data_IF_224453966898
#
_entry.id   IF_224453966898
#
_cell.length_a   1.000
_cell.length_b   1.000
_cell.length_c   1.000
_cell.angle_alpha   90.00
_cell.angle_beta   90.00
_cell.angle_gamma   90.00
#
_symmetry.space_group_name_H-M   'P 1'
#
loop_
_entity.id
_entity.type
_entity.pdbx_description
1 polymer ?
#
# COMPACT_ATOMS: atom_id res chain seq x y z
N UNK A 1 54.81 33.02 -35.83
CA UNK A 1 54.06 32.16 -35.09
C UNK A 1 52.87 32.15 -35.39
N UNK A 2 52.38 30.97 -35.53
CA UNK A 2 51.76 29.77 -36.33
C UNK A 2 50.06 30.86 -35.57
N UNK A 3 49.11 31.44 -36.46
CA UNK A 3 47.44 31.62 -35.75
C UNK A 3 46.76 30.40 -35.39
N UNK A 4 47.16 29.18 -36.01
CA UNK A 4 46.57 27.85 -35.69
C UNK A 4 46.22 27.37 -34.03
N UNK A 5 47.23 27.83 -33.53
CA UNK A 5 47.30 27.70 -31.42
C UNK A 5 46.65 28.96 -30.45
N UNK A 6 45.49 29.55 -31.24
CA UNK A 6 44.61 30.52 -30.65
C UNK A 6 43.16 30.83 -31.50
N UNK A 7 42.06 30.90 -30.96
CA UNK A 7 40.70 31.15 -31.61
C UNK A 7 40.95 32.62 -30.84
N UNK A 8 40.13 33.54 -32.35
CA UNK A 8 39.93 34.94 -30.97
C UNK A 8 38.45 35.02 -30.84
N UNK A 9 38.72 36.11 -29.84
CA UNK A 9 37.14 36.20 -29.58
C UNK A 9 36.58 37.35 -29.96
N UNK A 10 35.18 36.82 -30.69
CA UNK A 10 34.35 37.87 -31.18
C UNK A 10 33.68 38.96 -31.15
N UNK A 11 34.52 39.35 -29.25
CA UNK A 11 33.71 40.40 -29.10
C UNK A 11 34.71 41.47 -28.39
N UNK A 12 35.86 40.97 -28.73
CA UNK A 12 36.91 41.86 -28.05
C UNK A 12 38.01 41.61 -29.11
N UNK A 13 38.28 41.25 -30.74
CA UNK A 13 39.22 40.56 -30.93
C UNK A 13 40.33 40.12 -30.83
N UNK A 14 40.77 39.70 -29.72
CA UNK A 14 41.80 39.18 -29.03
C UNK A 14 41.92 37.21 -29.10
N UNK A 15 43.23 37.30 -29.05
CA UNK A 15 43.19 35.93 -29.56
C UNK A 15 43.49 35.14 -27.99
N UNK A 16 43.09 33.77 -28.17
CA UNK A 16 43.62 32.83 -26.65
C UNK A 16 43.11 31.54 -26.62
N UNK A 17 44.12 30.82 -25.96
CA UNK A 17 43.84 29.44 -26.32
C UNK A 17 42.44 28.69 -26.23
N UNK A 18 41.82 29.46 -24.59
CA UNK A 18 40.46 28.85 -24.25
C UNK A 18 40.36 30.34 -23.78
N UNK A 19 38.61 30.55 -24.57
CA UNK A 19 38.04 31.67 -24.33
C UNK A 19 37.03 31.45 -22.85
N UNK A 20 37.04 29.92 -22.29
CA UNK A 20 36.20 30.16 -21.31
C UNK A 20 36.03 31.26 -20.42
N UNK A 21 37.26 31.11 -19.62
CA UNK A 21 37.50 31.67 -18.40
C UNK A 21 37.10 33.22 -19.10
N UNK A 22 37.97 33.97 -19.99
CA UNK A 22 38.28 35.06 -20.72
C UNK A 22 36.78 35.64 -20.51
N UNK A 23 35.87 35.05 -21.49
CA UNK A 23 34.25 35.30 -21.57
C UNK A 23 33.40 35.63 -20.21
N UNK A 24 33.93 34.88 -19.36
CA UNK A 24 33.10 34.91 -18.05
C UNK A 24 34.30 36.20 -17.16
N UNK A 25 35.14 36.59 -17.59
CA UNK A 25 35.89 37.57 -16.65
C UNK A 25 35.87 38.99 -17.29
N UNK A 26 35.77 39.04 -18.45
CA UNK A 26 35.85 40.22 -19.39
C UNK A 26 34.76 40.64 -19.80
N UNK A 27 34.22 39.84 -20.34
CA UNK A 27 32.21 39.84 -21.03
C UNK A 27 31.00 39.28 -20.40
N UNK A 28 31.40 38.65 -18.95
CA UNK A 28 30.28 38.23 -17.93
C UNK A 28 29.43 37.12 -18.98
N UNK A 29 29.90 36.63 -19.52
CA UNK A 29 29.31 35.77 -20.39
C UNK A 29 29.58 33.91 -20.64
N UNK A 30 28.59 33.37 -20.17
CA UNK A 30 28.79 32.25 -19.92
C UNK A 30 29.71 31.29 -21.45
N UNK A 31 30.21 30.55 -21.91
CA UNK A 31 31.08 29.92 -23.31
C UNK A 31 29.93 29.67 -23.82
N UNK A 32 28.62 28.50 -23.30
CA UNK A 32 27.35 28.29 -23.74
C UNK A 32 26.51 29.61 -24.65
N UNK A 33 26.40 30.11 -23.38
CA UNK A 33 25.59 31.58 -24.11
C UNK A 33 26.56 32.28 -25.36
N UNK A 34 27.81 32.29 -25.08
CA UNK A 34 28.61 32.48 -26.47
C UNK A 34 28.67 32.09 -27.88
N UNK A 35 28.19 30.51 -27.59
CA UNK A 35 28.19 29.76 -28.61
C UNK A 35 27.03 29.70 -29.26
N UNK A 36 26.26 29.81 -28.58
CA UNK A 36 24.58 30.12 -28.87
C UNK A 36 24.76 31.27 -29.70
N UNK A 37 25.23 32.82 -29.04
CA UNK A 37 25.24 34.13 -29.47
C UNK A 37 25.84 34.31 -31.41
N UNK A 38 27.02 33.35 -31.05
CA UNK A 38 27.88 33.42 -32.32
C UNK A 38 27.93 32.69 -33.26
N UNK A 39 27.10 31.35 -33.05
CA UNK A 39 26.93 30.30 -33.65
C UNK A 39 28.39 29.42 -33.67
N UNK A 40 29.58 29.57 -32.34
CA UNK A 40 30.42 29.15 -33.02
C UNK A 40 30.66 27.72 -32.22
N UNK A 41 30.99 26.67 -32.57
CA UNK A 41 31.21 25.20 -32.45
C UNK A 41 31.85 24.87 -30.95
N UNK A 42 33.00 25.48 -30.97
CA UNK A 42 33.54 25.51 -30.05
C UNK A 42 34.71 26.89 -29.04
N UNK A 43 34.74 26.68 -28.09
CA UNK A 43 35.94 28.09 -27.71
C UNK A 43 37.15 27.65 -27.10
N UNK A 44 37.72 27.09 -27.38
CA UNK A 44 38.92 26.23 -27.40
C UNK A 44 39.43 26.15 -28.64
N UNK A 45 40.97 26.67 -28.74
CA UNK A 45 41.79 26.11 -30.17
C UNK A 45 41.97 24.82 -30.43
N UNK A 46 42.12 24.52 -31.69
CA UNK A 46 42.74 23.37 -32.06
C UNK A 46 43.65 22.36 -32.00
N UNK A 47 44.68 23.16 -31.27
CA UNK A 47 45.71 22.49 -30.36
C UNK A 47 45.60 21.94 -29.17
N UNK A 48 44.81 23.04 -28.27
CA UNK A 48 44.06 22.70 -26.97
C UNK A 48 43.40 21.15 -27.27
N UNK A 49 42.46 20.99 -28.02
CA UNK A 49 41.75 19.72 -28.25
C UNK A 49 42.55 18.55 -28.91
N UNK A 50 43.31 18.40 -29.61
CA UNK A 50 44.34 18.13 -30.08
C UNK A 50 44.97 17.43 -28.70
N UNK A 51 45.37 18.36 -27.88
CA UNK A 51 45.79 17.50 -26.63
C UNK A 51 45.04 17.19 -25.34
N UNK A 52 44.09 17.50 -25.59
CA UNK A 52 42.66 16.75 -24.89
C UNK A 52 42.10 15.33 -25.50
N UNK A 53 42.21 15.18 -26.39
CA UNK A 53 41.81 14.05 -27.11
C UNK A 53 43.32 13.08 -27.04
N UNK A 54 44.62 13.71 -27.35
CA UNK A 54 45.64 12.35 -26.97
C UNK A 54 45.55 12.32 -25.47
N UNK A 55 45.35 13.08 -24.47
CA UNK A 55 45.30 12.61 -23.19
C UNK A 55 44.32 11.80 -22.70
N UNK A 56 43.00 11.71 -23.35
CA UNK A 56 41.85 10.51 -23.85
C UNK A 56 41.51 9.42 -24.27
N UNK A 57 43.15 9.60 -25.08
CA UNK A 57 43.02 8.36 -25.61
C UNK A 57 44.09 7.17 -24.94
N UNK A 58 45.53 8.18 -24.12
CA UNK A 58 46.26 7.69 -23.33
C UNK A 58 45.47 6.98 -21.87
N UNK A 59 44.46 7.31 -21.54
CA UNK A 59 43.40 6.99 -20.42
C UNK A 59 42.80 6.42 -21.03
N UNK A 60 42.39 5.48 -21.84
CA UNK A 60 41.43 4.75 -22.62
C UNK A 60 40.24 4.91 -22.79
N UNK A 61 39.58 6.09 -22.55
CA UNK A 61 38.22 6.71 -22.73
C UNK A 61 38.26 6.17 -24.34
N UNK A 62 38.56 6.14 -25.55
CA UNK A 62 38.42 6.17 -26.56
C UNK A 62 37.97 4.70 -27.21
N UNK A 63 38.01 3.45 -26.22
CA UNK A 63 37.73 2.23 -26.23
C UNK A 63 36.39 2.30 -26.13
N UNK A 64 35.47 3.22 -26.00
CA UNK A 64 34.13 2.92 -24.81
C UNK A 64 32.85 3.14 -26.48
N UNK A 65 33.55 3.88 -27.50
CA UNK A 65 33.10 4.12 -28.48
C UNK A 65 32.50 3.31 -29.35
N UNK A 66 31.01 2.65 -30.31
CA UNK A 66 30.83 1.80 -30.97
C UNK A 66 31.34 2.40 -32.49
N UNK A 67 32.04 2.03 -33.26
CA UNK A 67 32.24 1.84 -34.43
C UNK A 67 31.64 0.76 -35.42
N UNK A 68 31.50 0.99 -36.76
CA UNK A 68 31.07 -0.33 -37.50
C UNK A 68 32.32 -1.46 -37.45
N UNK A 69 33.48 -0.89 -37.34
CA UNK A 69 34.83 -1.94 -37.89
C UNK A 69 34.72 -2.80 -36.05
N UNK A 70 34.58 -1.94 -35.28
CA UNK A 70 34.04 -2.83 -33.88
C UNK A 70 33.27 -3.14 -33.49
N UNK A 71 31.75 -2.81 -34.27
CA UNK A 71 30.68 -3.86 -34.18
C UNK A 71 30.88 -5.43 -35.14
N UNK A 72 31.27 -5.37 -36.42
CA UNK A 72 31.98 -6.06 -37.00
C UNK A 72 32.76 -6.69 -36.44
N UNK A 73 34.15 -6.58 -35.76
CA UNK A 73 35.07 -7.50 -35.27
C UNK A 73 34.49 -7.86 -34.38
N UNK A 74 33.51 -7.62 -33.68
CA UNK A 74 32.43 -8.46 -32.12
C UNK A 74 31.90 -9.36 -32.79
N UNK A 75 31.24 -9.30 -33.49
CA UNK A 75 30.26 -10.32 -34.62
C UNK A 75 31.13 -11.28 -34.61
N UNK A 76 32.22 -10.98 -35.56
CA UNK A 76 33.47 -11.70 -36.26
C UNK A 76 34.03 -12.99 -34.94
N UNK A 77 34.20 -11.85 -33.65
CA UNK A 77 34.45 -12.76 -32.61
C UNK A 77 33.44 -13.88 -31.96
N UNK A 78 32.55 -13.43 -32.22
CA UNK A 78 31.24 -14.42 -31.69
C UNK A 78 30.99 -15.40 -32.92
N UNK A 79 31.16 -15.57 -33.91
CA UNK A 79 30.84 -16.73 -35.17
C UNK A 79 31.93 -17.14 -34.53
N UNK A 80 33.46 -16.81 -34.48
CA UNK A 80 34.14 -17.89 -34.18
C UNK A 80 34.48 -18.27 -32.77
N UNK A 81 33.91 -17.88 -31.77
CA UNK A 81 33.13 -18.71 -30.68
C UNK A 81 32.00 -19.83 -30.49
N UNK A 82 31.49 -19.97 -31.95
CA UNK A 82 30.40 -20.81 -32.17
C UNK A 82 28.82 -20.10 -31.19
N UNK A 83 29.12 -19.00 -30.64
CA UNK A 83 27.71 -18.18 -30.16
C UNK A 83 26.69 -17.92 -31.09
N UNK A 84 25.62 -18.40 -30.90
CA UNK A 84 24.58 -18.23 -31.38
C UNK A 84 24.35 -16.68 -32.29
N UNK A 85 24.34 -16.73 -33.37
CA UNK A 85 23.63 -15.60 -33.75
C UNK A 85 22.38 -14.79 -33.61
N UNK A 86 21.32 -15.55 -33.83
CA UNK A 86 20.23 -15.10 -33.25
C UNK A 86 19.68 -14.19 -32.53
N UNK A 87 19.14 -13.18 -32.99
CA UNK A 87 19.07 -11.81 -32.59
C UNK A 87 18.55 -11.74 -30.79
N UNK A 88 17.33 -12.42 -30.87
CA UNK A 88 16.87 -13.11 -29.50
C UNK A 88 17.80 -13.72 -28.17
N UNK A 89 18.33 -14.25 -28.59
CA UNK A 89 19.34 -14.92 -27.33
C UNK A 89 20.58 -13.96 -27.50
N UNK A 90 21.08 -13.36 -28.49
CA UNK A 90 22.35 -12.09 -28.30
C UNK A 90 21.50 -11.06 -27.82
N UNK A 91 20.37 -10.42 -27.97
CA UNK A 91 20.22 -9.15 -27.23
C UNK A 91 19.99 -9.22 -25.75
N UNK A 92 19.46 -10.60 -24.99
CA UNK A 92 19.64 -10.91 -24.04
C UNK A 92 21.04 -10.95 -23.53
N UNK A 93 22.19 -11.55 -24.19
CA UNK A 93 23.40 -11.86 -24.01
C UNK A 93 24.50 -10.31 -23.37
N UNK A 94 24.14 -9.50 -24.85
CA UNK A 94 24.72 -8.35 -25.50
C UNK A 94 23.51 -7.00 -25.75
N UNK A 95 22.93 -7.00 -25.34
CA UNK A 95 21.98 -5.62 -25.72
C UNK A 95 22.65 -4.80 -26.51
N UNK A 96 23.84 -4.40 -25.63
CA UNK A 96 24.73 -2.97 -26.20
C UNK A 96 25.10 -3.38 -27.49
N UNK A 97 25.67 -4.56 -28.09
CA UNK A 97 26.12 -4.55 -29.10
C UNK A 97 24.76 -4.79 -30.54
N UNK A 98 23.71 -5.37 -30.34
CA UNK A 98 22.67 -5.91 -30.43
C UNK A 98 22.20 -3.88 -31.19
N UNK A 99 22.04 -3.30 -29.98
CA UNK A 99 21.09 -1.93 -30.18
C UNK A 99 22.57 -0.86 -31.08
N UNK A 100 23.72 -1.24 -30.92
CA UNK A 100 25.04 -0.25 -31.71
C UNK A 100 24.74 -0.51 -33.43
N UNK A 101 24.64 -2.35 -33.58
CA UNK A 101 24.73 -3.14 -34.81
C UNK A 101 23.36 -2.11 -35.52
N UNK A 102 22.14 -2.18 -34.88
CA UNK A 102 20.82 -1.67 -35.57
C UNK A 102 20.81 -0.28 -36.22
N UNK A 103 21.66 0.88 -35.03
CA UNK A 103 21.95 2.02 -35.33
C UNK A 103 22.75 2.05 -36.30
N UNK A 104 23.96 1.20 -36.15
CA UNK A 104 25.19 1.57 -37.47
C UNK A 104 24.25 0.99 -39.08
N UNK A 105 23.73 0.12 -39.16
CA UNK A 105 23.76 -0.76 -40.12
C UNK A 105 22.11 -1.25 -40.27
N UNK A 106 21.21 -0.49 -39.39
CA UNK A 106 19.71 -0.13 -39.87
C UNK A 106 18.90 -1.66 -39.14
N UNK A 107 19.92 -2.64 -39.04
CA UNK A 107 19.13 -3.89 -38.65
C UNK A 107 20.27 -4.89 -38.21
N UNK A 108 20.37 -5.43 -36.97
CA UNK A 108 20.93 -6.71 -37.04
C UNK A 108 21.01 -7.56 -37.99
N UNK A 109 20.15 -8.12 -39.20
CA UNK A 109 20.48 -8.65 -39.85
C UNK A 109 21.35 -8.26 -40.76
N UNK A 110 21.03 -6.93 -40.95
CA UNK A 110 22.43 -6.07 -42.28
C UNK A 110 23.56 -6.16 -41.14
N UNK A 111 23.76 -6.33 -40.03
CA UNK A 111 25.40 -6.03 -39.32
C UNK A 111 25.61 -7.41 -39.53
N UNK A 112 25.20 -8.87 -39.69
CA UNK A 112 25.28 -10.06 -39.45
C UNK A 112 25.79 -10.46 -41.23
N UNK A 113 24.78 -9.84 -42.24
CA UNK A 113 25.56 -10.44 -43.80
C UNK A 113 26.51 -9.28 -44.12
N UNK A 114 26.49 -8.26 -43.25
CA UNK A 114 28.11 -7.87 -43.59
C UNK A 114 29.61 -8.48 -42.98
N UNK A 115 29.26 -9.44 -42.01
CA UNK A 115 30.29 -10.28 -41.68
C UNK A 115 30.19 -11.53 -42.77
N UNK A 116 29.52 -12.14 -43.58
CA UNK A 116 29.52 -12.63 -44.31
C UNK A 116 29.37 -13.61 -43.73
N UNK A 117 27.80 -14.11 -43.06
CA UNK A 117 26.81 -14.49 -42.68
C UNK A 117 25.50 -14.78 -42.84
N UNK A 118 25.00 -15.85 -43.47
CA UNK A 118 23.80 -15.60 -43.89
C UNK A 118 22.51 -15.68 -42.53
N UNK A 119 22.19 -14.54 -42.64
CA UNK A 119 21.00 -14.49 -41.20
C UNK A 119 20.36 -15.52 -40.94
N UNK A 120 20.00 -16.03 -42.22
CA UNK A 120 18.73 -16.96 -42.47
C UNK A 120 19.34 -17.72 -41.96
N UNK A 121 20.00 -18.61 -41.93
CA UNK A 121 20.73 -20.33 -41.33
C UNK A 121 20.87 -19.88 -39.91
N UNK A 122 21.55 -18.50 -39.13
CA UNK A 122 21.88 -18.65 -37.91
C UNK A 122 21.15 -18.08 -36.84
N UNK A 123 19.63 -17.50 -37.45
CA UNK A 123 18.71 -16.95 -36.80
C UNK A 123 18.19 -18.28 -36.28
N UNK A 124 17.52 -18.09 -35.03
CA UNK A 124 16.69 -19.16 -34.04
C UNK A 124 15.41 -19.06 -35.37
N UNK A 125 15.35 -20.41 -35.47
CA UNK A 125 13.93 -21.21 -35.55
C UNK A 125 13.30 -21.34 -34.40
N UNK A 126 12.90 -20.61 -34.38
CA UNK A 126 11.65 -20.96 -33.05
C UNK A 126 10.83 -22.15 -33.65
N UNK A 127 11.49 -23.47 -33.72
CA UNK A 127 10.97 -24.56 -33.67
C UNK A 127 9.90 -24.96 -35.11
N UNK A 128 10.61 -26.23 -35.11
CA UNK A 128 10.17 -26.92 -36.82
C UNK A 128 8.34 -26.94 -36.91
N UNK A 129 8.07 -25.87 -36.97
CA UNK A 129 6.63 -25.61 -37.63
C UNK A 129 6.30 -24.39 -38.47
N UNK A 130 6.71 -24.25 -39.56
CA UNK A 130 6.31 -23.63 -40.74
C UNK A 130 4.58 -24.18 -40.62
N UNK A 131 3.72 -23.47 -40.57
CA UNK A 131 2.02 -23.52 -40.22
C UNK A 131 2.46 -23.46 -41.33
N UNK A 132 1.66 -24.75 -42.29
CA UNK A 132 1.52 -24.73 -43.70
C UNK A 132 -0.22 -24.94 -43.40
N UNK A 133 -0.92 -24.29 -44.41
CA UNK A 133 -2.52 -24.84 -44.12
C UNK A 133 -2.62 -26.36 -44.17
N UNK A 134 -2.12 -27.16 -44.48
CA UNK A 134 -2.34 -28.56 -44.33
C UNK A 134 -1.47 -28.97 -42.80
N UNK A 135 -0.55 -28.66 -42.40
CA UNK A 135 -0.09 -28.68 -41.19
C UNK A 135 -0.79 -28.04 -39.71
N UNK A 136 -1.66 -26.69 -40.27
CA UNK A 136 -2.77 -26.10 -39.34
C UNK A 136 -3.91 -27.59 -39.14
N UNK A 137 -4.51 -28.18 -40.30
CA UNK A 137 -5.27 -28.59 -40.07
C UNK A 137 -5.05 -30.16 -39.48
N UNK A 138 -3.86 -30.83 -39.86
CA UNK A 138 -3.65 -32.24 -39.43
C UNK A 138 -3.47 -32.27 -37.54
N UNK A 139 -3.13 -30.27 -36.84
CA UNK A 139 -2.60 -30.41 -35.51
C UNK A 139 -4.21 -30.33 -35.01
N UNK A 140 -5.74 -29.69 -35.88
CA UNK A 140 -6.61 -29.55 -35.12
C UNK A 140 -7.36 -30.90 -34.87
N UNK A 141 -6.88 -31.54 -35.80
CA UNK A 141 -7.20 -33.12 -36.27
C UNK A 141 -7.00 -33.53 -35.30
N UNK A 142 -5.47 -33.81 -34.72
CA UNK A 142 -4.91 -34.32 -33.95
C UNK A 142 -5.24 -33.66 -32.25
N UNK A 143 -5.67 -32.96 -31.91
CA UNK A 143 -6.26 -32.16 -30.76
C UNK A 143 -7.71 -32.71 -30.81
N UNK A 144 -8.33 -33.21 -32.39
CA UNK A 144 -9.56 -33.89 -31.74
C UNK A 144 -9.95 -35.09 -31.71
N UNK A 145 -8.72 -35.78 -32.19
CA UNK A 145 -8.46 -37.01 -31.83
C UNK A 145 -8.35 -37.30 -30.18
N UNK A 146 -7.48 -36.42 -29.66
CA UNK A 146 -6.87 -36.48 -28.35
C UNK A 146 -8.59 -35.98 -27.65
N UNK A 147 -9.39 -36.18 -27.73
CA UNK A 147 -10.69 -35.31 -27.28
C UNK A 147 -10.62 -33.99 -26.66
N UNK A 148 -9.44 -33.39 -26.81
CA UNK A 148 -8.74 -31.99 -26.80
C UNK A 148 -10.25 -31.31 -27.34
N UNK A 149 -10.63 -29.70 -26.28
CA UNK A 149 -11.26 -28.72 -27.19
C UNK A 149 -10.83 -28.02 -27.89
N UNK A 150 -11.93 -27.73 -29.16
CA UNK A 150 -11.77 -27.18 -30.15
C UNK A 150 -12.02 -25.84 -30.20
N UNK A 151 -12.30 -25.37 -29.07
CA UNK A 151 -12.84 -23.77 -28.90
C UNK A 151 -12.00 -22.58 -29.20
N UNK A 152 -11.69 -21.96 -29.70
CA UNK A 152 -10.88 -20.60 -29.41
C UNK A 152 -10.20 -20.49 -28.41
N UNK A 153 -10.82 -20.33 -27.17
CA UNK A 153 -10.37 -20.24 -26.18
C UNK A 153 -9.35 -20.96 -25.84
N UNK A 154 -9.88 -22.09 -25.73
CA UNK A 154 -9.04 -23.43 -25.22
C UNK A 154 -7.81 -23.66 -25.73
N UNK A 155 -8.03 -23.43 -27.06
CA UNK A 155 -6.98 -23.22 -28.09
C UNK A 155 -5.99 -22.53 -27.73
N UNK A 156 -6.47 -21.55 -27.91
CA UNK A 156 -5.43 -19.91 -27.35
C UNK A 156 -4.81 -20.04 -26.31
N UNK A 157 -4.86 -20.54 -25.25
CA UNK A 157 -4.85 -20.81 -23.64
C UNK A 157 -3.71 -21.48 -23.65
N UNK A 158 -3.64 -22.57 -24.47
CA UNK A 158 -2.35 -24.11 -24.35
C UNK A 158 -1.57 -23.43 -25.60
N UNK A 159 -1.62 -23.00 -26.74
CA UNK A 159 -0.86 -22.88 -27.78
C UNK A 159 -1.53 -21.26 -28.44
N UNK A 160 -1.31 -20.67 -28.41
CA UNK A 160 -1.81 -19.15 -29.12
C UNK A 160 -1.01 -19.19 -30.60
N UNK A 161 0.12 -19.95 -31.12
CA UNK A 161 0.75 -19.78 -32.04
C UNK A 161 -0.24 -20.39 -33.04
N UNK A 162 -0.50 -21.78 -33.44
CA UNK A 162 -1.64 -22.27 -34.02
C UNK A 162 -3.38 -21.57 -34.34
N UNK A 163 -3.38 -20.84 -33.23
CA UNK A 163 -4.25 -19.85 -33.25
C UNK A 163 -4.00 -18.56 -34.22
N UNK A 164 -3.08 -17.64 -33.96
CA UNK A 164 -2.26 -17.03 -34.99
C UNK A 164 -2.11 -17.28 -36.78
N UNK A 165 -1.41 -18.76 -36.23
CA UNK A 165 -1.23 -19.26 -37.67
C UNK A 165 -2.87 -19.79 -38.79
N UNK A 166 -3.85 -20.35 -37.99
CA UNK A 166 -4.91 -20.44 -38.05
C UNK A 166 -5.96 -18.85 -38.88
N UNK A 167 -5.55 -17.63 -37.85
CA UNK A 167 -6.12 -16.46 -38.39
C UNK A 167 -5.49 -16.12 -39.81
N UNK A 168 -3.99 -16.04 -39.88
CA UNK A 168 -3.04 -15.76 -41.27
C UNK A 168 -3.47 -16.55 -42.39
N UNK A 169 -3.75 -18.35 -42.34
CA UNK A 169 -3.85 -19.12 -43.38
C UNK A 169 -5.37 -19.10 -43.79
N UNK A 170 -6.25 -18.75 -42.86
CA UNK A 170 -7.87 -19.25 -43.29
C UNK A 170 -8.39 -17.85 -42.95
N UNK A 171 -8.32 -16.88 -42.08
CA UNK A 171 -9.35 -15.55 -41.89
C UNK A 171 -9.77 -16.15 -40.45
N UNK A 172 -9.75 -16.97 -40.00
CA UNK A 172 -10.70 -17.25 -38.71
C UNK A 172 -10.32 -18.64 -38.37
N UNK A 173 -10.40 -19.10 -36.92
CA UNK A 173 -10.23 -20.20 -36.54
C UNK A 173 -11.26 -21.50 -36.81
N UNK A 174 -12.97 -20.45 -37.11
CA UNK A 174 -13.44 -21.63 -37.52
C UNK A 174 -13.54 -21.99 -38.92
N UNK A 175 -13.10 -20.86 -39.99
CA UNK A 175 -12.93 -21.46 -41.06
C UNK A 175 -11.71 -22.33 -40.93
N UNK A 176 -10.72 -22.96 -40.52
CA UNK A 176 -9.52 -23.56 -40.13
C UNK A 176 -10.17 -24.78 -39.98
N UNK A 177 -10.95 -24.55 -38.78
CA UNK A 177 -11.63 -25.89 -38.53
C UNK A 177 -12.62 -26.78 -39.26
N UNK A 178 -13.26 -25.86 -40.24
CA UNK A 178 -13.99 -26.56 -41.18
C UNK A 178 -13.54 -26.77 -42.16
N UNK A 179 -12.15 -26.26 -42.58
CA UNK A 179 -11.31 -27.03 -43.64
C UNK A 179 -10.26 -28.33 -43.63
N UNK A 180 -11.00 -28.55 -41.68
CA UNK A 180 -10.49 -29.54 -41.64
C UNK A 180 -10.89 -30.62 -41.08
N UNK A 181 -12.34 -30.24 -41.70
CA UNK A 181 -13.93 -31.37 -41.90
C UNK A 181 -13.89 -31.69 -40.76
N UNK A 182 -14.16 -30.50 -39.84
CA UNK A 182 -14.63 -30.90 -38.44
C UNK A 182 -15.83 -29.81 -38.33
N UNK A 183 -17.24 -30.08 -38.29
CA UNK A 183 -17.73 -28.89 -37.92
C UNK A 183 -17.76 -28.13 -36.60
N UNK A 184 -17.33 -27.17 -36.87
CA UNK A 184 -16.74 -25.89 -35.99
C UNK A 184 -18.55 -25.40 -35.50
N UNK A 185 -19.45 -25.47 -36.11
CA UNK A 185 -21.15 -24.70 -35.40
C UNK A 185 -21.39 -25.86 -34.37
N UNK A 186 -21.87 -27.38 -34.98
CA UNK A 186 -21.80 -28.29 -33.72
C UNK A 186 -20.90 -27.94 -32.62
N UNK A 187 -19.29 -28.29 -32.76
CA UNK A 187 -18.53 -28.10 -31.50
C UNK A 187 -19.26 -27.09 -30.73
N UNK A 188 -19.13 -25.44 -31.42
CA UNK A 188 -19.27 -24.53 -30.97
C UNK A 188 -20.68 -24.38 -29.94
N UNK A 189 -21.71 -25.67 -30.70
CA UNK A 189 -23.38 -25.45 -30.20
C UNK A 189 -23.50 -26.32 -28.61
N UNK A 190 -22.59 -27.39 -28.51
CA UNK A 190 -22.19 -28.30 -27.21
C UNK A 190 -21.43 -27.89 -26.42
N UNK A 191 -20.99 -26.37 -26.54
CA UNK A 191 -19.99 -25.59 -25.78
C UNK A 191 -20.99 -23.98 -25.48
N UNK A 192 -21.70 -23.97 -26.00
CA UNK A 192 -22.88 -23.03 -25.56
C UNK A 192 -24.25 -23.21 -24.95
N UNK A 193 -24.25 -24.62 -25.02
CA UNK A 193 -25.18 -25.17 -23.65
C UNK A 193 -24.36 -25.32 -22.15
N UNK A 194 -23.55 -24.81 -22.72
CA UNK A 194 -22.35 -24.76 -21.25
C UNK A 194 -22.60 -23.38 -20.63
N UNK A 195 -22.80 -22.60 -22.06
CA UNK A 195 -22.87 -20.55 -21.64
C UNK A 195 -23.87 -20.28 -20.91
N UNK A 196 -23.93 -19.72 -20.11
CA UNK A 196 -25.33 -19.17 -19.56
C UNK A 196 -26.10 -18.22 -20.79
N UNK A 197 -27.20 -18.50 -20.82
CA UNK A 197 -28.79 -18.02 -21.64
C UNK A 197 -29.75 -17.56 -21.07
N UNK A 198 -30.31 -16.77 -21.37
CA UNK A 198 -31.80 -16.43 -20.50
C UNK A 198 -32.53 -18.05 -20.11
N UNK A 199 -32.75 -18.56 -20.71
CA UNK A 199 -33.40 -20.12 -20.97
C UNK A 199 -32.68 -20.43 -19.53
N UNK A 200 -31.24 -20.68 -20.17
CA UNK A 200 -30.91 -21.84 -19.25
C UNK A 200 -30.50 -21.42 -17.53
N UNK A 201 -30.24 -19.91 -17.40
CA UNK A 201 -30.51 -18.99 -15.87
C UNK A 201 -31.88 -19.33 -15.10
N UNK A 202 -33.08 -19.14 -16.25
CA UNK A 202 -34.10 -19.19 -15.58
C UNK A 202 -34.63 -20.55 -15.17
N UNK A 203 -34.31 -21.94 -16.16
CA UNK A 203 -34.12 -22.98 -15.81
C UNK A 203 -33.60 -23.38 -14.27
N UNK A 204 -32.12 -22.88 -13.86
CA UNK A 204 -31.42 -23.26 -12.65
C UNK A 204 -32.23 -22.51 -11.66
N UNK A 205 -32.33 -21.48 -11.70
CA UNK A 205 -33.38 -21.08 -10.85
C UNK A 205 -34.73 -21.55 -10.48
N UNK A 206 -35.63 -22.03 -11.21
CA UNK A 206 -36.15 -22.48 -10.58
C UNK A 206 -35.97 -24.61 -10.10
N UNK A 207 -35.13 -24.76 -11.00
CA UNK A 207 -34.19 -25.81 -10.09
C UNK A 207 -33.69 -25.89 -9.06
N UNK A 208 -32.84 -24.76 -8.38
CA UNK A 208 -32.51 -24.63 -7.23
C UNK A 208 -33.82 -24.34 -6.20
N UNK A 209 -34.63 -23.49 -6.48
CA UNK A 209 -35.88 -23.27 -6.16
C UNK A 209 -36.50 -24.86 -5.54
N UNK A 210 -37.12 -25.73 -6.58
CA UNK A 210 -37.48 -26.84 -6.44
C UNK A 210 -37.05 -27.47 -5.38
N UNK A 211 -35.57 -27.78 -5.36
CA UNK A 211 -34.49 -28.32 -4.72
C UNK A 211 -34.83 -28.02 -3.19
N UNK A 212 -35.36 -26.97 -2.27
CA UNK A 212 -35.60 -26.12 -1.50
C UNK A 212 -34.11 -25.24 -0.92
N UNK A 213 -33.31 -25.12 -2.02
CA UNK A 213 -31.93 -24.45 -1.59
C UNK A 213 -32.47 -22.72 -1.72
N UNK A 214 -31.24 -22.26 -0.54
CA UNK A 214 -31.13 -20.91 0.13
C UNK A 214 -30.72 -20.05 -1.60
N UNK A 215 -32.07 -19.72 -2.04
CA UNK A 215 -31.65 -18.40 -2.95
C UNK A 215 -30.99 -16.95 -2.87
N UNK A 216 -31.31 -16.57 -1.13
CA UNK A 216 -30.40 -15.34 -0.64
C UNK A 216 -29.42 -14.87 -1.68
N UNK A 217 -29.40 -13.63 -1.80
CA UNK A 217 -28.60 -13.21 -2.94
C UNK A 217 -27.04 -13.89 -2.59
N UNK A 218 -26.84 -13.40 -1.06
CA UNK A 218 -25.38 -14.18 -1.15
C UNK A 218 -24.97 -15.05 -0.60
N UNK A 219 -25.99 -16.07 -0.23
CA UNK A 219 -25.85 -17.65 -0.20
C UNK A 219 -25.58 -18.21 -1.67
N UNK A 220 -26.64 -18.00 -3.02
CA UNK A 220 -26.28 -18.12 -4.28
C UNK A 220 -24.72 -17.52 -4.93
N UNK A 221 -24.24 -16.55 -4.37
CA UNK A 221 -23.08 -15.71 -4.99
C UNK A 221 -21.92 -16.55 -4.55
N UNK A 222 -22.36 -17.25 -3.08
CA UNK A 222 -21.34 -18.06 -2.36
C UNK A 222 -21.45 -19.50 -3.38
N UNK A 223 -22.48 -20.27 -3.37
CA UNK A 223 -22.66 -21.45 -3.97
C UNK A 223 -22.52 -21.81 -5.51
N UNK A 224 -23.41 -20.10 -6.31
CA UNK A 224 -23.46 -20.65 -7.72
C UNK A 224 -23.44 -19.59 -8.02
N UNK A 225 -22.02 -19.00 -8.00
CA UNK A 225 -21.06 -17.45 -8.51
C UNK A 225 -21.24 -17.25 -9.99
N UNK A 226 -20.89 -18.60 -10.87
CA UNK A 226 -21.74 -18.16 -12.19
C UNK A 226 -23.39 -18.11 -12.56
N UNK A 227 -23.61 -18.74 -11.91
CA UNK A 227 -25.21 -18.06 -12.20
C UNK A 227 -25.44 -16.95 -11.37
N UNK A 228 -25.63 -16.57 -10.38
CA UNK A 228 -25.63 -15.16 -10.06
C UNK A 228 -24.91 -14.13 -10.88
N UNK A 229 -23.86 -14.13 -11.36
CA UNK A 229 -22.88 -13.16 -12.67
C UNK A 229 -23.57 -13.33 -14.03
N UNK A 230 -24.16 -14.52 -14.41
CA UNK A 230 -25.13 -14.72 -15.42
C UNK A 230 -26.71 -13.97 -15.51
N UNK A 231 -27.53 -14.43 -14.01
CA UNK A 231 -28.61 -13.28 -14.32
C UNK A 231 -28.01 -12.39 -14.13
N UNK A 232 -27.41 -11.21 -13.32
CA UNK A 232 -27.14 -9.94 -13.57
C UNK A 232 -26.93 -9.40 -14.62
N UNK A 233 -25.88 -9.97 -15.86
CA UNK A 233 -25.46 -9.83 -17.04
C UNK A 233 -26.56 -9.75 -18.10
N UNK A 234 -27.35 -10.96 -17.91
CA UNK A 234 -28.48 -11.30 -18.69
C UNK A 234 -30.12 -10.66 -18.36
N UNK A 235 -30.06 -10.87 -16.90
CA UNK A 235 -31.50 -10.27 -16.65
C UNK A 235 -31.68 -9.08 -16.06
N UNK A 236 -30.84 -8.69 -16.02
CA UNK A 236 -30.54 -6.98 -14.82
C UNK A 236 -30.72 -6.84 -13.09
N UNK A 237 -29.73 -8.35 -12.77
CA UNK A 237 -30.02 -9.05 -11.35
C UNK A 237 -30.78 -10.14 -11.07
N UNK A 238 -30.10 -10.10 -9.67
CA UNK A 238 -30.50 -11.97 -9.33
C UNK A 238 -32.12 -11.63 -8.91
N UNK A 239 -32.56 -10.37 -8.29
CA UNK A 239 -33.70 -9.94 -7.69
C UNK A 239 -35.09 -10.20 -9.00
N UNK A 240 -34.51 -9.70 -10.42
CA UNK A 240 -35.03 -9.94 -11.66
C UNK A 240 -35.36 -10.35 -12.65
N UNK A 241 -34.19 -11.50 -12.32
CA UNK A 241 -34.07 -13.17 -12.44
C UNK A 241 -34.98 -13.78 -11.82
N UNK A 242 -35.20 -13.77 -10.17
CA UNK A 242 -36.70 -14.16 -9.49
C UNK A 242 -37.79 -14.13 -9.56
N UNK A 243 -38.11 -12.69 -9.84
CA UNK A 243 -39.44 -12.39 -10.23
C UNK A 243 -39.46 -12.76 -11.77
N UNK A 244 -38.96 -13.10 -12.75
CA UNK A 244 -38.98 -13.78 -13.64
C UNK A 244 -39.14 -15.08 -13.67
N UNK A 245 -38.85 -15.66 -12.80
CA UNK A 245 -39.52 -17.00 -12.58
C UNK A 245 -40.01 -17.65 -11.42
N UNK A 246 -41.28 -15.78 -11.07
CA UNK A 246 -42.94 -16.20 -10.10
C UNK A 246 -41.70 -16.27 -8.72
N UNK A 247 -40.95 -16.07 -8.37
CA UNK A 247 -40.17 -16.24 -7.12
C UNK A 247 -40.28 -15.20 -6.34
N UNK A 248 -40.78 -14.72 -5.36
CA UNK A 248 -40.39 -13.72 -4.31
C UNK A 248 -39.58 -13.35 -3.78
N UNK A 249 -38.76 -12.36 -4.29
CA UNK A 249 -37.07 -12.22 -3.64
C UNK A 249 -36.81 -11.99 -1.86
N UNK A 250 -38.03 -10.96 -1.36
CA UNK A 250 -38.14 -10.80 -0.44
C UNK A 250 -38.64 -12.00 0.75
N UNK A 251 -39.05 -13.00 0.24
CA UNK A 251 -39.10 -14.09 1.14
C UNK A 251 -37.65 -15.09 0.93
N UNK A 252 -36.98 -14.68 0.37
CA UNK A 252 -35.78 -15.56 0.01
C UNK A 252 -34.75 -14.71 0.66
N UNK A 253 -34.70 -13.41 1.29
CA UNK A 253 -33.69 -12.66 1.67
C UNK A 253 -34.03 -13.31 3.43
N UNK A 254 -32.64 -14.01 3.93
CA UNK A 254 -32.60 -14.75 5.30
C UNK A 254 -32.04 -13.73 6.31
N UNK A 255 -31.98 -12.59 6.46
CA UNK A 255 -31.99 -11.17 6.67
C UNK A 255 -33.58 -10.88 7.16
N UNK A 256 -33.98 -10.66 8.69
CA UNK A 256 -34.93 -9.28 9.20
C UNK A 256 -34.71 -8.23 8.29
N UNK A 257 -35.74 -7.88 7.43
CA UNK A 257 -36.21 -6.82 6.81
C UNK A 257 -35.72 -5.66 8.08
N UNK A 258 -34.85 -4.90 8.79
CA UNK A 258 -35.26 -4.25 10.36
C UNK A 258 -35.67 -2.62 9.57
N UNK A 259 -37.15 -3.09 10.35
CA UNK A 259 -37.96 -1.86 10.22
C UNK A 259 -37.75 -1.24 11.49
N UNK A 260 -38.53 -0.06 12.01
CA UNK A 260 -38.81 1.11 13.39
C UNK A 260 -39.28 -0.52 14.08
N UNK A 261 -40.03 -0.84 14.02
CA UNK A 261 -41.24 -1.55 14.46
C UNK A 261 -40.56 -2.96 15.18
N UNK A 262 -39.58 -3.54 13.94
CA UNK A 262 -39.39 -4.79 14.12
C UNK A 262 -37.83 -4.63 15.48
N UNK A 263 -36.80 -3.31 15.48
CA UNK A 263 -36.13 -3.59 15.90
C UNK A 263 -36.53 -2.81 17.32
N UNK A 264 -37.78 -2.09 17.72
CA UNK A 264 -38.91 -2.18 18.50
C UNK A 264 -38.92 -3.59 19.46
N UNK A 265 -39.26 -4.22 18.72
CA UNK A 265 -39.57 -5.52 18.88
C UNK A 265 -38.67 -6.58 19.48
N UNK A 266 -37.48 -6.60 18.75
CA UNK A 266 -36.12 -6.78 18.93
C UNK A 266 -35.26 -6.37 20.58
N UNK A 267 -35.88 -4.97 20.75
CA UNK A 267 -35.62 -4.67 21.91
C UNK A 267 -36.18 -5.34 23.08
N UNK A 268 -37.79 -4.75 22.98
CA UNK A 268 -38.39 -6.00 24.30
C UNK A 268 -38.08 -7.41 24.08
N UNK A 269 -37.91 -8.22 22.97
CA UNK A 269 -37.70 -9.41 23.16
C UNK A 269 -36.43 -9.83 24.22
N UNK A 270 -35.36 -8.77 24.00
CA UNK A 270 -33.97 -9.01 24.79
C UNK A 270 -34.51 -8.76 25.94
N UNK A 271 -35.43 -7.61 26.48
CA UNK A 271 -35.82 -7.50 27.80
C UNK A 271 -36.40 -8.41 28.42
N UNK A 272 -37.62 -9.04 27.74
CA UNK A 272 -38.18 -10.04 28.42
C UNK A 272 -37.78 -11.22 28.47
N UNK A 273 -36.01 -11.58 27.91
CA UNK A 273 -35.54 -12.59 27.61
C UNK A 273 -34.52 -12.24 29.29
N UNK A 274 -34.59 -11.19 29.72
CA UNK A 274 -34.11 -10.60 30.71
C UNK A 274 -32.43 -10.15 30.44
N UNK A 275 -32.29 -10.07 28.93
CA UNK A 275 -30.92 -9.79 28.88
C UNK A 275 -30.56 -8.46 28.88
N UNK A 276 -28.92 -7.93 29.03
CA UNK A 276 -28.59 -6.58 29.12
C UNK A 276 -28.68 -5.91 27.79
N UNK A 277 -29.45 -4.73 28.21
CA UNK A 277 -29.70 -4.09 26.84
C UNK A 277 -28.49 -2.52 26.80
N UNK A 278 -27.77 -2.91 27.43
CA UNK A 278 -26.46 -1.81 26.91
C UNK A 278 -25.54 -2.24 26.00
N UNK A 279 -25.69 -1.21 25.38
CA UNK A 279 -24.66 -0.86 23.73
C UNK A 279 -24.03 -1.84 23.27
N UNK A 280 -23.03 -1.72 24.60
CA UNK A 280 -21.97 -2.71 24.51
C UNK A 280 -22.14 -3.86 24.65
N UNK A 281 -22.60 -4.61 25.20
CA UNK A 281 -23.51 -6.02 25.67
C UNK A 281 -24.12 -6.30 24.01
N UNK A 282 -25.39 -5.28 23.77
CA UNK A 282 -25.64 -5.89 22.52
C UNK A 282 -25.16 -6.20 21.09
N UNK A 283 -24.22 -4.98 21.23
CA UNK A 283 -22.85 -5.53 19.99
C UNK A 283 -22.07 -6.93 20.04
N UNK A 284 -21.80 -6.94 20.93
CA UNK A 284 -20.82 -8.27 20.88
C UNK A 284 -21.90 -9.31 20.85
N UNK A 285 -23.45 -9.36 20.99
CA UNK A 285 -23.98 -10.43 21.16
C UNK A 285 -24.56 -10.81 20.15
N UNK A 286 -25.55 -9.01 19.79
CA UNK A 286 -26.44 -9.15 18.57
C UNK A 286 -26.21 -7.89 17.86
N UNK A 287 -24.75 -7.59 16.66
CA UNK A 287 -24.10 -6.47 15.93
C UNK A 287 -25.54 -5.89 15.15
N UNK A 288 -26.10 -7.05 14.59
CA UNK A 288 -27.20 -6.58 13.51
C UNK A 288 -28.42 -5.29 13.76
N UNK A 289 -28.38 -5.70 15.60
CA UNK A 289 -29.57 -5.04 16.43
C UNK A 289 -29.09 -3.89 16.31
N UNK A 290 -27.52 -3.71 17.21
CA UNK A 290 -27.30 -2.27 17.48
C UNK A 290 -27.03 -1.70 16.01
N UNK A 291 -26.36 -2.33 15.01
CA UNK A 291 -26.60 -1.77 13.58
C UNK A 291 -27.70 -0.92 13.19
N UNK A 292 -29.11 -1.83 13.13
CA UNK A 292 -29.95 -1.40 13.15
C UNK A 292 -30.69 -0.04 14.24
N UNK A 293 -30.46 -0.20 15.52
CA UNK A 293 -30.84 1.17 16.14
C UNK A 293 -30.24 2.53 15.63
N UNK A 294 -28.72 1.75 15.37
CA UNK A 294 -28.01 3.40 15.02
C UNK A 294 -28.37 3.80 13.34
N UNK A 295 -29.36 3.00 12.91
CA UNK A 295 -29.74 3.41 11.39
C UNK A 295 -30.71 3.93 11.52
N UNK A 296 -32.01 3.43 12.23
CA UNK A 296 -33.78 3.72 12.35
C UNK A 296 -33.65 5.03 13.11
N UNK A 297 -33.20 4.93 14.58
CA UNK A 297 -32.77 5.96 15.30
C UNK A 297 -32.22 6.67 15.61
N UNK A 298 -32.16 8.35 14.75
CA UNK A 298 -31.20 9.69 15.43
C UNK A 298 -31.38 9.72 16.89
N UNK A 299 -30.05 9.28 17.37
CA UNK A 299 -30.10 9.69 18.66
C UNK A 299 -29.93 8.32 19.45
N UNK A 300 -29.78 6.65 18.56
CA UNK A 300 -29.18 5.90 18.80
C UNK A 300 -30.06 5.10 19.98
N UNK A 301 -29.51 4.28 21.20
CA UNK A 301 -30.42 3.36 21.96
C UNK A 301 -30.76 4.13 22.81
N UNK A 302 -30.91 5.36 23.21
CA UNK A 302 -31.93 6.24 24.31
C UNK A 302 -33.00 6.61 23.13
N UNK A 303 -32.88 6.85 22.13
CA UNK A 303 -34.48 7.24 21.15
C UNK A 303 -34.55 6.13 20.72
N UNK A 304 -34.27 4.71 20.88
CA UNK A 304 -34.74 3.33 20.42
C UNK A 304 -35.36 2.85 21.88
N UNK A 305 -35.17 2.99 23.16
CA UNK A 305 -35.19 2.34 24.05
C UNK A 305 -36.75 2.95 24.99
N UNK A 306 -36.72 4.86 24.32
CA UNK A 306 -37.93 5.13 24.72
C UNK A 306 -39.27 5.40 23.41
N UNK A 307 -38.69 4.80 22.25
CA UNK A 307 -39.65 4.05 21.30
C UNK A 307 -40.43 2.87 21.33
N UNK A 308 -39.39 2.20 22.30
CA UNK A 308 -39.76 1.08 22.86
C UNK A 308 -40.92 1.29 24.62
N UNK A 309 -40.87 1.99 24.74
CA UNK A 309 -41.41 2.94 26.32
C UNK A 309 -40.88 2.24 27.24
N UNK A 310 -39.77 2.19 26.98
CA UNK A 310 -38.73 1.39 27.83
C UNK A 310 -37.98 3.17 28.57
N UNK A 311 -37.65 3.39 30.01
CA UNK A 311 -37.03 4.68 30.35
C UNK A 311 -35.65 4.18 29.62
N UNK A 312 -34.57 5.19 29.38
CA UNK A 312 -33.30 5.03 28.95
C UNK A 312 -32.78 4.85 29.97
N UNK A 313 -32.94 5.75 31.26
CA UNK A 313 -32.05 6.32 32.29
C UNK A 313 -31.92 5.58 33.25
N UNK A 314 -33.03 4.20 33.52
CA UNK A 314 -32.80 3.31 34.31
C UNK A 314 -31.89 2.30 33.52
N UNK A 315 -32.42 1.89 31.96
CA UNK A 315 -31.58 0.97 31.53
C UNK A 315 -29.85 1.13 30.92
N UNK A 316 -29.81 2.14 30.47
CA UNK A 316 -28.72 2.44 30.36
C UNK A 316 -27.59 3.08 31.29
N UNK A 317 -27.56 3.34 32.27
CA UNK A 317 -27.46 3.61 33.69
C UNK A 317 -25.70 2.81 33.23
N UNK A 318 -25.03 3.24 32.67
CA UNK A 318 -23.57 2.93 32.95
C UNK A 318 -22.94 4.08 33.97
N UNK A 319 -22.97 3.55 35.16
CA UNK A 319 -22.58 4.39 36.20
C UNK A 319 -22.47 5.82 35.95
N UNK A 320 -23.15 6.78 35.92
CA UNK A 320 -23.20 8.14 35.42
C UNK A 320 -22.67 8.71 36.78
N UNK A 321 -21.69 8.99 36.22
CA UNK A 321 -20.63 9.64 37.25
C UNK A 321 -21.36 11.32 37.53
N UNK A 322 -22.10 11.50 38.32
CA UNK A 322 -22.53 12.90 38.91
C UNK A 322 -21.67 13.39 39.82
N UNK A 323 -21.79 15.02 40.01
CA UNK A 323 -20.86 15.60 40.87
C UNK A 323 -21.05 14.73 42.04
N UNK A 324 -22.42 14.42 43.06
CA UNK A 324 -22.65 13.74 44.21
C UNK A 324 -21.79 12.66 44.32
N UNK A 325 -22.20 11.24 43.44
CA UNK A 325 -21.22 10.33 42.65
C UNK A 325 -19.73 9.80 42.60
N UNK A 326 -18.97 11.30 42.60
CA UNK A 326 -17.86 11.12 42.34
C UNK A 326 -16.99 11.32 43.88
N UNK A 327 -18.32 12.71 44.08
CA UNK A 327 -18.06 12.87 45.77
C UNK A 327 -18.25 11.66 46.78
N UNK A 328 -19.24 10.94 46.51
CA UNK A 328 -19.30 9.67 47.43
C UNK A 328 -18.54 8.38 47.13
N UNK A 329 -17.79 8.24 46.01
CA UNK A 329 -16.87 7.38 45.64
C UNK A 329 -15.24 7.78 45.86
N UNK A 330 -15.21 9.24 46.19
CA UNK A 330 -14.16 9.72 47.07
C UNK A 330 -14.13 9.20 48.44
N UNK A 331 -14.79 9.70 49.16
CA UNK A 331 -15.21 9.30 50.50
C UNK A 331 -15.17 7.81 50.98
N UNK A 332 -16.15 7.17 49.56
CA UNK A 332 -15.50 5.78 50.16
C UNK A 332 -13.91 5.02 50.24
N UNK A 333 -13.79 5.72 49.05
CA UNK A 333 -12.28 5.43 48.93
C UNK A 333 -11.45 5.75 50.01
N UNK A 334 -11.70 7.27 50.64
CA UNK A 334 -10.98 7.68 52.28
C UNK A 334 -11.34 6.83 53.47
N UNK A 335 -12.71 6.34 53.60
CA UNK A 335 -12.93 5.61 54.68
C UNK A 335 -12.82 3.87 54.38
N UNK A 336 -12.32 3.56 53.10
CA UNK A 336 -11.29 2.44 53.03
C UNK A 336 -9.97 2.78 53.44
N UNK A 337 -9.53 3.49 53.66
CA UNK A 337 -8.48 3.84 54.01
C UNK A 337 -7.43 3.92 53.17
N UNK A 338 -7.71 4.29 51.88
CA UNK A 338 -7.10 3.90 50.58
C UNK A 338 -6.88 5.50 50.24
N UNK A 339 -5.08 5.56 49.38
CA UNK A 339 -4.63 6.74 49.15
C UNK A 339 -5.65 7.81 48.24
N UNK A 340 -5.93 8.85 48.39
CA UNK A 340 -6.13 10.04 47.65
C UNK A 340 -5.44 10.77 46.75
N UNK A 341 -4.21 10.67 46.70
CA UNK A 341 -2.54 10.77 45.93
C UNK A 341 -3.47 10.72 44.64
N UNK A 342 -3.22 11.66 43.64
CA UNK A 342 -3.50 11.41 42.13
C UNK A 342 -3.34 9.98 41.20
N UNK A 343 -1.73 9.59 41.50
CA UNK A 343 -0.72 9.01 40.98
C UNK A 343 -1.79 7.35 41.75
N UNK A 344 -1.87 7.17 43.11
CA UNK A 344 -2.56 6.09 43.62
C UNK A 344 -4.03 5.75 42.69
N UNK A 345 -4.80 7.32 43.21
CA UNK A 345 -6.09 6.66 42.50
C UNK A 345 -5.87 6.87 40.94
N UNK A 346 -5.33 7.08 39.90
CA UNK A 346 -5.32 6.62 38.70
C UNK A 346 -4.73 5.20 38.47
N UNK A 347 -3.61 4.47 39.12
CA UNK A 347 -3.70 3.43 39.09
C UNK A 347 -4.99 2.32 39.33
N UNK A 348 -5.44 2.86 40.10
CA UNK A 348 -6.18 2.02 40.85
C UNK A 348 -7.71 2.21 40.02
N UNK A 349 -8.04 3.11 39.78
CA UNK A 349 -9.30 3.59 39.00
C UNK A 349 -9.26 4.90 38.19
N UNK A 350 -8.76 4.33 36.84
CA UNK A 350 -8.70 5.41 36.16
C UNK A 350 -10.22 6.18 35.99
N UNK A 351 -11.49 5.52 36.19
CA UNK A 351 -12.94 5.47 35.44
C UNK A 351 -13.10 6.48 36.67
N UNK A 352 -13.03 6.68 37.86
CA UNK A 352 -13.20 7.86 39.14
C UNK A 352 -12.05 9.43 38.85
N UNK A 353 -11.26 8.71 38.21
CA UNK A 353 -10.12 10.12 38.05
C UNK A 353 -10.72 10.88 36.88
N UNK A 354 -10.47 10.17 35.67
CA UNK A 354 -11.83 10.97 34.26
C UNK A 354 -12.71 11.72 34.48
N UNK A 355 -13.32 10.73 35.08
CA UNK A 355 -14.90 11.52 35.78
C UNK A 355 -14.88 12.93 36.56
N UNK A 356 -14.04 12.88 37.61
CA UNK A 356 -13.73 13.79 38.73
C UNK A 356 -12.84 14.84 38.22
N UNK A 357 -12.07 14.68 36.71
CA UNK A 357 -11.50 15.84 35.83
C UNK A 357 -12.17 16.03 35.33
N UNK A 358 -13.61 15.54 34.83
CA UNK A 358 -14.58 16.14 33.92
C UNK A 358 -15.35 17.21 34.69
N UNK A 359 -15.64 16.34 35.66
CA UNK A 359 -17.36 17.34 36.19
C UNK A 359 -16.47 18.31 37.60
N UNK A 360 -15.53 18.11 38.66
CA UNK A 360 -14.67 19.24 39.14
C UNK A 360 -13.77 19.70 38.62
N UNK A 361 -13.26 19.60 37.55
CA UNK A 361 -11.89 20.33 37.05
C UNK A 361 -10.51 19.31 37.16
N UNK A 362 -10.21 19.50 38.11
CA UNK A 362 -8.78 18.89 38.56
C UNK A 362 -9.02 17.71 39.56
N UNK A 363 -8.07 16.71 40.05
CA UNK A 363 -8.18 16.13 40.85
C UNK A 363 -7.99 16.24 42.27
N UNK A 364 -7.12 17.73 42.18
CA UNK A 364 -6.85 18.30 43.47
C UNK A 364 -8.12 19.30 43.77
N UNK A 365 -8.90 19.27 43.38
CA UNK A 365 -10.24 20.69 43.27
C UNK A 365 -11.30 19.51 43.74
N UNK A 366 -11.51 18.08 42.85
CA UNK A 366 -12.40 17.49 43.31
C UNK A 366 -11.96 17.04 45.03
N UNK A 367 -10.60 16.66 45.35
CA UNK A 367 -10.66 16.05 46.62
C UNK A 367 -10.78 17.82 47.65
N UNK A 368 -11.01 18.79 47.25
CA UNK A 368 -11.26 19.83 48.38
C UNK A 368 -12.69 19.82 48.25
N UNK A 369 -12.95 19.39 47.16
CA UNK A 369 -15.00 19.31 47.41
C UNK A 369 -14.78 18.62 48.19
N UNK A 370 -14.31 17.65 49.27
CA UNK A 370 -14.59 16.75 50.36
C UNK A 370 -14.24 17.19 51.40
N UNK A 371 -13.94 19.31 51.57
CA UNK A 371 -13.28 19.73 52.50
C UNK A 371 -11.89 19.34 52.69
N UNK A 372 -10.99 18.18 52.07
CA UNK A 372 -9.84 17.82 52.82
C UNK A 372 -8.43 19.04 51.74
N UNK A 373 -7.67 19.15 52.29
CA UNK A 373 -6.60 19.89 51.87
C UNK A 373 -5.77 18.83 50.93
N UNK A 374 -5.47 19.29 49.69
CA UNK A 374 -4.99 18.31 48.87
C UNK A 374 -3.60 18.34 49.08
N UNK A 375 -3.27 19.40 49.99
CA UNK A 375 -1.72 19.09 50.19
C UNK A 375 -1.12 18.37 51.31
N UNK A 376 -2.14 18.49 52.79
CA UNK A 376 -2.33 17.34 53.45
C UNK A 376 -2.61 15.59 53.07
N UNK A 377 -3.11 15.61 52.02
CA UNK A 377 -3.46 14.23 51.19
C UNK A 377 -1.91 13.65 50.50
N UNK A 378 -1.33 15.03 49.96
CA UNK A 378 0.15 14.67 49.27
C UNK A 378 1.45 14.64 50.39
N UNK A 379 1.20 14.67 51.32
CA UNK A 379 2.01 14.73 52.24
C UNK A 379 1.86 13.39 53.31
N UNK A 380 0.73 12.99 53.60
CA UNK A 380 0.30 11.78 54.32
C UNK A 380 0.77 11.00 53.27
N UNK A 381 -0.15 10.80 51.85
CA UNK A 381 0.40 10.14 51.00
C UNK A 381 2.07 9.79 50.30
N UNK A 382 3.09 10.78 51.45
CA UNK A 382 4.61 10.24 51.24
C UNK A 382 5.07 10.77 49.99
N UNK A 383 4.17 11.93 49.28
CA UNK A 383 4.35 12.69 48.07
C UNK A 383 5.76 14.10 48.49
N UNK A 384 6.59 13.72 48.52
CA UNK A 384 7.75 14.91 49.10
C UNK A 384 7.94 15.66 47.28
N UNK A 385 7.71 17.09 48.16
CA UNK A 385 7.16 17.88 47.03
C UNK A 385 8.67 18.65 47.22
N UNK A 386 9.28 18.47 45.59
CA UNK A 386 10.98 19.26 45.01
C UNK A 386 10.45 20.76 44.84
N UNK A 387 11.42 21.40 45.58
CA UNK A 387 11.90 22.55 45.49
C UNK A 387 13.33 22.86 44.67
N UNK A 388 13.73 23.85 43.97
CA UNK A 388 15.00 24.37 43.37
C UNK A 388 16.21 23.69 44.99
N UNK A 389 15.57 24.31 45.28
CA UNK A 389 16.52 24.46 46.98
C UNK A 389 16.54 23.01 47.57
N UNK A 390 15.65 22.00 47.97
CA UNK A 390 15.14 20.69 48.19
C UNK A 390 16.12 19.97 47.57
N UNK A 391 16.20 20.11 45.92
CA UNK A 391 16.81 19.16 44.91
C UNK A 391 18.24 19.53 44.90
N UNK A 392 18.74 20.58 45.06
CA UNK A 392 20.54 20.79 44.99
C UNK A 392 20.62 19.86 46.67
N UNK A 393 19.98 20.24 47.49
CA UNK A 393 19.91 19.84 49.21
C UNK A 393 20.43 18.67 49.34
N UNK A 394 19.19 17.53 48.27
CA UNK A 394 19.20 16.33 48.85
C UNK A 394 20.56 15.59 47.59
N UNK A 395 20.86 16.64 46.44
CA UNK A 395 21.78 15.81 45.45
C UNK A 395 22.93 16.53 46.20
N UNK A 396 23.49 17.02 46.62
CA UNK A 396 24.45 17.42 47.39
C UNK A 396 24.96 16.69 48.74
N UNK A 397 23.90 16.59 49.24
CA UNK A 397 23.95 15.39 50.49
C UNK A 397 24.62 14.06 49.98
N UNK A 398 23.73 13.71 49.09
CA UNK A 398 24.12 12.17 48.23
C UNK A 398 25.65 12.41 47.63
N UNK A 399 26.36 13.50 47.01
CA UNK A 399 27.49 13.66 46.90
C UNK A 399 28.69 13.87 48.03
N UNK A 400 28.04 14.80 49.18
CA UNK A 400 29.16 14.75 50.34
C UNK A 400 29.16 14.00 51.24
N UNK A 401 28.02 12.33 50.87
CA UNK A 401 27.59 11.08 51.04
C UNK A 401 28.09 9.41 50.50
N UNK A 402 29.32 10.58 49.17
CA UNK A 402 29.86 9.46 48.37
C UNK A 402 28.33 8.55 47.77
N UNK A 403 27.26 8.67 48.00
CA UNK A 403 26.22 7.88 47.12
C UNK A 403 25.94 8.11 45.56
N UNK A 404 26.20 7.06 44.85
CA UNK A 404 25.78 7.33 43.46
C UNK A 404 24.78 8.13 42.80
N UNK A 405 24.93 9.07 42.29
CA UNK A 405 24.29 9.83 41.49
C UNK A 405 24.31 9.86 40.19
N UNK A 406 23.88 8.59 40.07
CA UNK A 406 23.18 7.99 38.73
C UNK A 406 21.62 7.56 39.06
N UNK A 407 20.99 8.17 37.41
CA UNK A 407 20.16 8.39 37.40
C UNK A 407 19.18 7.21 38.10
N UNK A 408 19.44 6.43 37.90
CA UNK A 408 18.23 4.63 38.76
C UNK A 408 18.69 4.78 40.24
N UNK A 409 19.84 4.81 40.61
CA UNK A 409 19.92 4.99 42.40
C UNK A 409 19.23 6.24 42.58
N UNK A 410 19.66 7.38 41.72
CA UNK A 410 18.34 8.80 42.38
C UNK A 410 16.86 8.43 42.36
N UNK A 411 16.38 7.65 41.41
CA UNK A 411 15.21 7.59 41.41
C UNK A 411 14.55 6.44 42.00
N UNK A 412 15.35 5.49 42.95
CA UNK A 412 15.60 4.67 43.48
C UNK A 412 15.25 4.97 44.60
N UNK A 413 15.89 5.69 45.49
CA UNK A 413 16.23 6.94 46.46
C UNK A 413 15.12 7.85 46.74
N UNK A 414 15.08 8.90 45.81
CA UNK A 414 14.09 9.92 45.36
C UNK A 414 12.86 9.77 44.25
N UNK A 415 12.10 8.88 44.94
CA UNK A 415 11.02 8.82 43.29
C UNK A 415 10.54 10.47 43.21
N UNK A 416 10.61 10.51 42.01
CA UNK A 416 10.09 11.67 41.26
C UNK A 416 11.33 12.74 40.86
N UNK A 417 12.21 12.51 41.96
CA UNK A 417 13.37 13.79 41.57
C UNK A 417 13.57 14.30 40.56
N UNK A 418 14.20 13.24 39.74
CA UNK A 418 14.43 13.46 38.36
C UNK A 418 13.50 14.10 37.48
N UNK A 419 12.36 13.70 37.82
CA UNK A 419 11.17 14.59 36.92
C UNK A 419 11.28 15.97 37.14
N UNK A 420 11.12 16.24 38.59
CA UNK A 420 11.27 17.48 39.24
C UNK A 420 12.27 18.66 38.54
N UNK A 421 13.48 17.92 38.59
CA UNK A 421 14.63 18.58 37.71
C UNK A 421 14.47 19.00 36.25
N UNK A 422 13.51 18.67 35.59
CA UNK A 422 12.85 18.75 34.25
C UNK A 422 12.20 20.43 34.19
N UNK A 423 11.20 20.73 35.33
CA UNK A 423 10.70 21.52 35.75
C UNK A 423 11.24 22.89 36.41
N UNK A 424 12.41 22.73 37.41
CA UNK A 424 12.86 23.78 37.88
C UNK A 424 13.91 24.43 37.31
N UNK A 425 14.86 23.18 36.47
CA UNK A 425 16.08 23.32 36.18
C UNK A 425 16.07 23.48 34.58
N UNK A 426 16.56 24.53 33.49
CA UNK A 426 16.37 24.89 32.32
C UNK A 426 18.04 24.13 32.68
N UNK A 427 17.98 23.14 31.04
CA UNK A 427 19.44 22.83 31.01
C UNK A 427 19.97 21.39 30.92
N UNK A 428 18.58 20.32 31.98
CA UNK A 428 19.08 19.13 31.68
C UNK A 428 20.04 18.51 33.57
N UNK A 429 19.75 16.91 33.31
CA UNK A 429 20.66 16.80 34.53
C UNK A 429 21.79 17.08 34.99
N UNK A 430 22.43 17.11 34.00
CA UNK A 430 24.44 17.83 34.21
C UNK A 430 24.59 18.85 34.95
N UNK A 431 23.60 19.82 34.31
CA UNK A 431 23.83 21.35 35.07
C UNK A 431 23.01 21.18 36.96
N UNK A 432 22.59 20.10 36.72
CA UNK A 432 22.24 20.25 38.48
C UNK A 432 22.82 19.29 39.09
N UNK A 433 23.68 18.16 38.59
CA UNK A 433 24.49 17.92 39.43
C UNK A 433 25.86 18.89 39.35
N UNK A 434 26.32 19.49 38.66
CA UNK A 434 27.48 20.85 38.86
C UNK A 434 26.84 21.89 40.09
N UNK A 435 25.69 21.81 39.61
CA UNK A 435 25.24 23.28 40.82
C UNK A 435 24.89 22.15 42.59
N UNK A 436 25.06 21.17 42.35
CA UNK A 436 24.82 20.03 43.71
C UNK A 436 25.87 20.34 44.11
N UNK A 437 27.16 19.47 43.19
CA UNK A 437 28.45 19.55 43.56
C UNK A 437 28.85 20.77 43.88
N UNK A 438 28.83 21.78 43.51
CA UNK A 438 29.46 23.38 43.79
C UNK A 438 28.72 23.61 45.42
N UNK A 439 27.37 23.35 45.93
CA UNK A 439 26.95 23.50 46.90
C UNK A 439 26.99 22.33 48.03
N UNK A 440 28.03 20.98 47.64
CA UNK A 440 28.04 19.69 48.54
C UNK A 440 29.54 20.16 48.66
N UNK A 441 30.40 21.01 47.95
CA UNK A 441 32.13 21.78 48.35
C UNK A 441 31.85 22.87 49.16
N UNK A 442 30.58 23.58 49.28
CA UNK A 442 30.48 24.63 50.44
C UNK A 442 29.47 24.21 51.91
#
# INVERSE_FOLDING_TARGET
>A
MPLEDRIECLLCGRYFRFLGCHLLRRHSISADQYKKRFGVAKVTCPEVRYRIGQAAIRRGWGKRAWTDERILRKIRKRVAQGVSLARTRLARLEPALVQAATKHFGSWRAAVQAVGQDYDRVRLHVSDRIWTRAGICQAILARHAQGLPLNYQAVSDQDVRICSAALYHFGSWAKAVDAAGLDYRGVRAKESAKRWTVVVVLREIRRLARAGLNLAPKSVRRQHDRLYGAAYRLLGGWQAALLRCGINPAAQCSKPEWSRERVIEAILAEREAGRSLQPAAVRRRYPSLDGAVSRYFPGGWRVALAAARLDPDTILATRQWSRERVLAALQERQDAGRSLVYVHARRDNLALVNAAERILGTWAKAVRALGLSYREVQVAGGVRRWSRDSILAALAGDLSAGLSVRRKDVEARYPGLYKACFYYFRGGWRRVLERAAKRARR
#
